data_IF_413905374725
#
_entry.id   IF_413905374725
#
_cell.length_a   1.000
_cell.length_b   1.000
_cell.length_c   1.000
_cell.angle_alpha   90.00
_cell.angle_beta   90.00
_cell.angle_gamma   90.00
#
_symmetry.space_group_name_H-M   'P 1'
#
loop_
_entity.id
_entity.type
_entity.pdbx_description
1 polymer ?
#
# COMPACT_ATOMS: atom_id res chain seq x y z
N UNK A 1 31.82 6.90 -22.36
CA UNK A 1 30.42 6.57 -21.68
C UNK A 1 29.67 5.60 -22.04
N UNK A 2 29.40 4.56 -21.32
CA UNK A 2 28.74 2.98 -21.59
C UNK A 2 27.10 3.99 -21.40
N UNK A 3 26.65 3.51 -22.54
CA UNK A 3 25.03 3.66 -22.74
C UNK A 3 24.66 2.59 -21.66
N UNK A 4 24.03 2.60 -20.86
CA UNK A 4 23.07 1.64 -20.28
C UNK A 4 21.98 1.07 -20.89
N UNK A 5 21.91 0.37 -21.61
CA UNK A 5 20.58 -0.34 -22.37
C UNK A 5 19.21 -0.25 -21.01
N UNK A 6 18.14 0.57 -21.68
CA UNK A 6 17.14 0.85 -21.16
C UNK A 6 16.53 -0.94 -20.38
N UNK A 7 16.02 -0.91 -19.23
CA UNK A 7 15.72 -2.46 -18.91
C UNK A 7 14.37 -2.50 -19.45
N UNK A 8 14.71 -4.58 -20.25
CA UNK A 8 13.79 -5.18 -20.85
C UNK A 8 12.71 -5.72 -19.69
N UNK A 9 11.60 -4.88 -19.84
CA UNK A 9 10.28 -5.13 -19.25
C UNK A 9 9.80 -6.76 -19.76
N UNK A 10 9.05 -7.49 -18.23
CA UNK A 10 8.81 -8.57 -18.61
C UNK A 10 6.92 -8.09 -17.99
N UNK A 11 5.88 -9.21 -18.79
CA UNK A 11 5.02 -9.21 -18.24
C UNK A 11 4.38 -10.30 -17.46
N UNK A 12 3.20 -10.02 -16.03
CA UNK A 12 2.79 -10.95 -15.70
C UNK A 12 1.22 -10.99 -15.56
N UNK A 13 0.63 -11.97 -15.78
CA UNK A 13 -1.25 -11.77 -15.86
C UNK A 13 -1.74 -12.67 -15.00
N UNK A 14 -2.72 -12.32 -13.79
CA UNK A 14 -3.23 -12.74 -12.96
C UNK A 14 -4.90 -12.40 -12.82
N UNK A 15 -5.53 -13.82 -12.78
CA UNK A 15 -7.08 -12.85 -12.32
C UNK A 15 -6.80 -13.71 -10.82
N UNK A 16 -7.57 -12.71 -10.02
CA UNK A 16 -7.69 -12.77 -8.59
C UNK A 16 -9.35 -12.02 -8.10
N UNK A 17 -10.52 -12.62 -9.08
CA UNK A 17 -11.76 -12.03 -8.95
C UNK A 17 -11.61 -10.56 -9.21
N UNK A 18 -12.40 -9.85 -8.87
CA UNK A 18 -12.85 -8.46 -9.41
C UNK A 18 -11.35 -7.73 -9.36
N UNK A 19 -10.95 -7.24 -11.01
CA UNK A 19 -9.43 -6.16 -11.10
C UNK A 19 -9.91 -5.23 -10.29
N UNK A 20 -10.29 -4.14 -10.20
CA UNK A 20 -10.54 -2.96 -9.28
C UNK A 20 -9.22 -3.49 -7.90
N UNK A 21 -9.66 -4.61 -7.32
CA UNK A 21 -9.04 -5.07 -6.04
C UNK A 21 -7.30 -5.35 -6.39
N UNK A 22 -7.27 -5.84 -7.67
CA UNK A 22 -5.89 -6.54 -8.16
C UNK A 22 -4.94 -5.62 -8.93
N UNK A 23 -5.65 -4.33 -9.19
CA UNK A 23 -4.19 -3.13 -9.23
C UNK A 23 -3.34 -2.98 -8.22
N UNK A 24 -4.34 -2.17 -6.91
CA UNK A 24 -3.34 -1.43 -5.78
C UNK A 24 -2.01 -2.30 -5.57
N UNK A 25 -2.44 -3.52 -5.13
CA UNK A 25 -1.23 -4.35 -4.67
C UNK A 25 0.03 -4.46 -5.49
N UNK A 26 -0.40 -3.96 -6.58
CA UNK A 26 1.01 -4.67 -7.24
C UNK A 26 1.79 -2.64 -7.76
N UNK A 27 0.85 -1.97 -8.05
CA UNK A 27 1.32 -1.12 -8.52
C UNK A 27 1.92 -0.13 -7.05
N UNK A 28 2.08 -0.58 -6.26
CA UNK A 28 3.07 0.41 -5.00
C UNK A 28 4.41 0.00 -4.79
N UNK A 29 4.38 -1.01 -5.79
CA UNK A 29 5.80 -1.82 -6.03
C UNK A 29 6.94 -1.61 -7.08
N UNK A 30 8.24 -1.10 -5.85
CA UNK A 30 9.54 -0.75 -6.62
C UNK A 30 9.51 -1.58 -7.76
N UNK A 31 9.85 -1.40 -9.30
CA UNK A 31 9.83 -2.17 -10.30
C UNK A 31 8.81 -2.52 -11.14
N UNK A 32 8.07 -2.12 -10.68
CA UNK A 32 6.76 -2.41 -11.50
C UNK A 32 5.97 -0.52 -12.03
N UNK A 33 5.89 -1.32 -13.58
CA UNK A 33 6.04 0.44 -14.28
C UNK A 33 4.51 0.25 -14.81
N UNK A 34 3.64 -0.02 -14.63
CA UNK A 34 1.98 -0.20 -14.87
C UNK A 34 1.27 -1.32 -14.72
N UNK A 35 0.41 -1.49 -13.93
CA UNK A 35 -0.23 -2.46 -14.00
C UNK A 35 -1.94 -2.15 -14.38
N UNK A 36 -2.34 -2.89 -15.62
CA UNK A 36 -3.80 -2.64 -16.41
C UNK A 36 -4.93 -3.87 -16.34
N UNK A 37 -6.06 -3.73 -15.80
CA UNK A 37 -7.27 -4.01 -15.59
C UNK A 37 -7.82 -4.36 -17.42
N UNK A 38 -8.02 -5.84 -17.65
CA UNK A 38 -8.91 -6.38 -18.62
C UNK A 38 -9.49 -8.21 -18.59
N UNK A 39 -9.35 -8.30 -19.79
CA UNK A 39 -10.46 -9.79 -20.18
C UNK A 39 -9.34 -10.43 -20.66
N UNK A 40 -9.44 -11.80 -20.37
CA UNK A 40 -8.25 -12.94 -20.61
C UNK A 40 -9.21 -14.33 -20.79
N UNK A 41 -8.72 -15.02 -20.85
CA UNK A 41 -8.72 -16.71 -21.56
C UNK A 41 -10.61 -16.71 -22.04
N UNK A 42 -11.36 -15.81 -22.36
CA UNK A 42 -12.44 -16.00 -23.51
C UNK A 42 -12.52 -16.52 -24.83
N UNK A 43 -13.27 -17.10 -25.40
CA UNK A 43 -13.83 -16.99 -26.81
C UNK A 43 -13.75 -16.15 -27.63
N UNK A 44 -14.81 -15.36 -27.19
CA UNK A 44 -14.71 -14.01 -27.61
C UNK A 44 -13.66 -12.72 -28.21
N UNK A 45 -13.03 -11.84 -29.55
CA UNK A 45 -12.38 -11.34 -29.37
C UNK A 45 -13.25 -9.48 -29.50
N UNK A 46 -12.18 -8.70 -28.55
CA UNK A 46 -12.38 -7.26 -28.45
C UNK A 46 -13.84 -7.25 -27.06
N UNK A 47 -13.73 -7.83 -26.51
CA UNK A 47 -15.36 -8.58 -25.20
C UNK A 47 -15.12 -6.81 -24.03
N UNK A 48 -16.32 -6.77 -24.21
CA UNK A 48 -16.53 -5.25 -23.38
C UNK A 48 -16.60 -5.59 -21.70
N UNK A 49 -16.75 -4.46 -20.46
CA UNK A 49 -17.36 -5.08 -19.55
C UNK A 49 -18.96 -5.46 -19.27
N UNK A 50 -19.58 -5.22 -20.38
CA UNK A 50 -21.10 -5.68 -21.19
C UNK A 50 -21.18 -6.80 -20.97
N UNK A 51 -20.48 -8.20 -22.00
CA UNK A 51 -20.55 -9.05 -22.75
C UNK A 51 -19.15 -9.81 -22.26
N UNK A 52 -18.26 -9.54 -21.74
CA UNK A 52 -16.74 -10.47 -21.42
C UNK A 52 -17.21 -11.86 -20.83
N UNK A 53 -17.93 -11.85 -19.78
CA UNK A 53 -18.33 -12.63 -19.20
C UNK A 53 -19.63 -14.02 -19.87
N UNK A 54 -19.97 -13.37 -21.03
CA UNK A 54 -20.98 -14.62 -21.59
C UNK A 54 -19.77 -14.87 -22.83
N UNK A 55 -18.70 -14.00 -23.04
CA UNK A 55 -17.44 -14.96 -24.03
C UNK A 55 -16.56 -15.31 -23.33
N UNK A 56 -17.04 -16.52 -21.90
CA UNK A 56 -16.35 -17.04 -20.93
C UNK A 56 -14.97 -16.49 -20.70
N UNK A 57 -15.02 -14.65 -20.69
CA UNK A 57 -13.33 -14.35 -20.50
C UNK A 57 -13.55 -14.23 -18.55
N UNK A 58 -12.77 -13.64 -18.54
CA UNK A 58 -12.38 -13.72 -16.97
C UNK A 58 -11.21 -12.49 -16.82
N UNK A 59 -11.54 -12.06 -15.48
CA UNK A 59 -10.49 -10.53 -15.12
C UNK A 59 -9.41 -10.82 -14.48
N UNK A 60 -8.89 -9.85 -15.44
CA UNK A 60 -7.05 -9.95 -15.06
C UNK A 60 -6.71 -8.61 -14.53
N UNK A 61 -5.51 -8.84 -14.22
CA UNK A 61 -4.48 -7.62 -14.48
C UNK A 61 -3.66 -8.29 -15.12
N UNK A 62 -2.69 -7.07 -16.19
CA UNK A 62 -1.17 -7.43 -16.57
C UNK A 62 -0.41 -6.44 -16.00
N UNK A 63 0.45 -6.84 -15.26
CA UNK A 63 1.27 -6.12 -14.45
C UNK A 63 2.26 -6.27 -15.75
N UNK A 64 3.27 -4.91 -15.99
CA UNK A 64 4.52 -4.92 -16.62
C UNK A 64 5.59 -4.15 -15.39
N UNK A 65 6.94 -5.32 -15.32
CA UNK A 65 7.52 -4.85 -14.39
C UNK A 65 9.05 -5.09 -14.88
N UNK A 66 10.32 -4.76 -14.11
CA UNK A 66 11.62 -4.22 -14.05
C UNK A 66 11.91 -5.86 -13.53
N UNK A 67 12.41 -6.80 -14.24
CA UNK A 67 12.69 -7.70 -13.64
C UNK A 67 13.96 -7.94 -12.78
N UNK A 68 14.99 -7.32 -13.22
CA UNK A 68 16.17 -6.49 -11.91
C UNK A 68 15.72 -5.66 -10.89
N UNK A 69 14.58 -5.33 -10.68
CA UNK A 69 13.98 -4.73 -9.49
C UNK A 69 12.79 -5.66 -8.52
N UNK A 70 12.41 -6.44 -9.03
CA UNK A 70 11.18 -7.14 -8.65
C UNK A 70 11.29 -7.81 -9.34
N UNK A 71 11.42 -9.26 -8.77
CA UNK A 71 11.05 -11.29 -9.78
C UNK A 71 9.58 -11.21 -9.97
N UNK A 72 9.63 -12.39 -10.34
CA UNK A 72 8.08 -12.75 -10.82
C UNK A 72 7.86 -13.71 -9.54
N UNK A 73 8.33 -14.11 -8.87
CA UNK A 73 7.98 -14.66 -7.30
C UNK A 73 7.56 -13.54 -6.67
N UNK A 74 8.14 -12.13 -6.44
CA UNK A 74 7.58 -11.61 -5.65
C UNK A 74 6.67 -11.13 -5.70
N UNK A 75 5.65 -11.08 -7.45
CA UNK A 75 4.43 -10.86 -7.94
C UNK A 75 3.75 -12.03 -7.66
N UNK A 76 3.75 -13.46 -7.73
CA UNK A 76 3.53 -14.56 -7.13
C UNK A 76 3.13 -14.66 -5.48
N UNK A 77 3.82 -14.31 -4.59
CA UNK A 77 3.95 -13.92 -3.45
C UNK A 77 2.71 -13.02 -3.57
N UNK A 78 3.03 -11.70 -3.26
CA UNK A 78 1.48 -11.05 -3.54
C UNK A 78 0.32 -11.70 -3.85
N UNK A 79 0.59 -11.97 -5.82
CA UNK A 79 -1.54 -12.72 -5.83
C UNK A 79 -1.70 -13.50 -4.78
N UNK A 80 -1.09 -14.71 -4.23
CA UNK A 80 -1.38 -15.66 -3.39
C UNK A 80 -2.07 -14.83 -2.18
N UNK A 81 -1.56 -13.37 -1.60
CA UNK A 81 -2.04 -12.60 -0.58
C UNK A 81 -2.89 -12.25 -0.80
N UNK A 82 -3.17 -12.12 -1.71
CA UNK A 82 -4.81 -11.42 -2.09
C UNK A 82 -5.88 -11.92 -2.83
N UNK A 83 -6.26 -13.31 -2.82
CA UNK A 83 -6.81 -14.40 -3.28
C UNK A 83 -7.03 -14.94 -1.83
N UNK A 84 -8.35 -16.16 -2.41
CA UNK A 84 -8.34 -17.51 -1.61
C UNK A 84 -8.39 -18.35 -2.39
N UNK A 85 -7.03 -18.97 -2.58
CA UNK A 85 -6.89 -19.67 -3.49
C UNK A 85 -7.30 -21.74 -3.79
N UNK A 86 -8.52 -21.87 -2.70
CA UNK A 86 -9.19 -22.49 -2.70
C UNK A 86 -10.66 -22.64 -2.52
N UNK A 87 -10.87 -21.40 -3.91
CA UNK A 87 -12.60 -20.92 -3.73
C UNK A 87 -12.71 -21.27 -5.38
N UNK A 88 -13.19 -22.22 -6.02
CA UNK A 88 -13.18 -22.43 -7.10
C UNK A 88 -14.55 -21.21 -8.00
N UNK A 89 -15.60 -21.13 -7.14
CA UNK A 89 -17.23 -20.00 -7.13
C UNK A 89 -16.39 -19.04 -7.63
N UNK A 90 -15.77 -18.18 -7.95
CA UNK A 90 -15.61 -16.63 -7.42
C UNK A 90 -14.83 -16.39 -6.77
N UNK A 91 -14.03 -14.93 -6.14
CA UNK A 91 -13.75 -14.37 -5.35
C UNK A 91 -14.44 -13.40 -4.17
N UNK A 92 -14.65 -14.25 -3.10
CA UNK A 92 -15.70 -13.10 -2.08
C UNK A 92 -17.03 -13.09 -1.96
N UNK A 93 -17.34 -11.73 -2.77
CA UNK A 93 -18.87 -11.59 -2.76
C UNK A 93 -18.80 -11.99 -4.12
N UNK A 94 -17.74 -11.97 -5.17
CA UNK A 94 -17.84 -12.01 -6.82
C UNK A 94 -17.74 -13.11 -7.21
N UNK A 95 -18.91 -13.34 -7.54
CA UNK A 95 -19.56 -15.07 -7.70
C UNK A 95 -19.19 -15.07 -9.55
N UNK A 96 -18.97 -16.63 -10.12
CA UNK A 96 -19.40 -16.81 -11.18
C UNK A 96 -17.69 -17.15 -11.93
N UNK A 97 -17.72 -17.63 -13.18
CA UNK A 97 -16.50 -18.18 -13.52
C UNK A 97 -15.24 -16.78 -13.91
N UNK A 98 -16.43 -15.50 -14.04
CA UNK A 98 -15.60 -14.17 -14.47
C UNK A 98 -14.80 -13.36 -13.32
N UNK A 99 -14.78 -14.29 -12.50
CA UNK A 99 -14.26 -13.86 -10.92
C UNK A 99 -13.27 -14.98 -10.57
N UNK A 100 -13.05 -16.00 -10.81
CA UNK A 100 -12.06 -17.35 -10.70
C UNK A 100 -11.05 -16.45 -10.54
N UNK A 101 -10.16 -17.38 -9.45
CA UNK A 101 -8.50 -16.70 -9.83
C UNK A 101 -7.82 -17.87 -10.74
N UNK A 102 -6.67 -17.31 -11.27
CA UNK A 102 -5.82 -18.44 -12.32
C UNK A 102 -4.33 -17.44 -12.32
N UNK A 103 -3.61 -18.13 -12.51
CA UNK A 103 -2.30 -17.52 -13.34
C UNK A 103 -1.75 -17.75 -14.34
N UNK A 104 -1.92 -16.99 -15.47
CA UNK A 104 -1.40 -17.07 -16.81
C UNK A 104 0.27 -16.64 -17.04
N UNK A 105 0.95 -17.84 -16.99
CA UNK A 105 2.31 -17.74 -17.73
C UNK A 105 2.37 -17.45 -19.15
N UNK A 106 3.47 -16.72 -19.27
CA UNK A 106 4.00 -16.31 -20.66
C UNK A 106 4.93 -17.20 -21.23
N UNK A 107 5.85 -17.98 -20.58
CA UNK A 107 7.10 -18.71 -20.86
C UNK A 107 6.72 -20.07 -20.11
N UNK A 108 8.25 -20.68 -19.99
CA UNK A 108 8.31 -21.93 -19.61
C UNK A 108 8.61 -21.41 -18.04
N UNK A 109 9.49 -20.00 -18.04
CA UNK A 109 10.27 -19.87 -16.44
C UNK A 109 9.05 -19.54 -15.76
N UNK A 110 8.28 -19.10 -16.22
CA UNK A 110 7.23 -18.64 -15.00
C UNK A 110 6.24 -19.68 -14.85
N UNK A 111 5.78 -20.45 -15.49
CA UNK A 111 5.13 -21.67 -15.22
C UNK A 111 6.15 -22.22 -14.13
N UNK A 112 7.52 -22.59 -14.28
CA UNK A 112 8.12 -23.57 -13.49
C UNK A 112 8.22 -22.60 -11.67
N UNK A 113 8.16 -21.10 -11.98
CA UNK A 113 8.31 -20.50 -10.90
C UNK A 113 6.77 -20.24 -10.45
N UNK A 114 5.30 -20.37 -11.38
CA UNK A 114 4.21 -20.51 -10.81
C UNK A 114 3.91 -21.51 -9.48
N UNK A 115 4.32 -22.98 -10.15
CA UNK A 115 3.97 -24.30 -10.07
C UNK A 115 4.79 -24.21 -8.41
N UNK A 116 6.23 -23.47 -8.26
CA UNK A 116 6.99 -23.80 -7.32
C UNK A 116 6.44 -22.83 -6.22
N UNK A 117 5.93 -21.87 -6.47
CA UNK A 117 5.53 -20.99 -5.25
C UNK A 117 4.23 -21.56 -4.72
N UNK A 118 3.14 -22.47 -5.73
CA UNK A 118 2.05 -23.34 -5.30
C UNK A 118 2.28 -24.48 -4.52
N UNK A 119 3.45 -24.88 -4.51
CA UNK A 119 4.17 -26.35 -4.02
C UNK A 119 4.40 -25.78 -2.59
N UNK A 120 5.50 -24.52 -2.58
CA UNK A 120 5.45 -23.72 -1.39
C UNK A 120 4.47 -23.47 -0.43
N UNK A 121 3.42 -23.16 -1.13
CA UNK A 121 2.13 -22.21 -0.02
C UNK A 121 1.52 -23.83 0.64
N UNK A 122 1.28 -24.57 -0.48
CA UNK A 122 0.33 -25.86 0.16
C UNK A 122 1.59 -26.52 1.27
N UNK A 123 2.70 -26.72 1.25
CA UNK A 123 3.77 -27.05 2.33
C UNK A 123 3.49 -26.24 3.44
N UNK A 124 2.84 -24.91 3.45
CA UNK A 124 2.48 -24.24 4.47
C UNK A 124 1.53 -24.24 5.17
N UNK A 125 0.62 -25.43 4.94
CA UNK A 125 -0.43 -25.80 5.48
C UNK A 125 -1.67 -24.56 6.14
N UNK A 126 -1.39 -23.10 5.07
CA UNK A 126 -1.95 -22.05 5.61
C UNK A 126 -3.31 -21.84 5.57
N UNK A 127 -3.88 -23.00 4.48
CA UNK A 127 -5.30 -22.88 3.55
C UNK A 127 -5.61 -24.19 4.27
N UNK A 128 -6.73 -24.31 4.76
CA UNK A 128 -7.63 -25.95 5.01
C UNK A 128 -7.70 -26.58 4.40
N UNK A 129 -8.43 -26.24 2.95
CA UNK A 129 -8.66 -27.23 1.34
C UNK A 129 -7.61 -26.67 0.59
N UNK A 130 -6.95 -27.91 -0.33
CA UNK A 130 -6.58 -27.89 -1.35
C UNK A 130 -6.61 -26.82 -2.17
N UNK A 131 -5.18 -26.18 -2.90
CA UNK A 131 -5.45 -24.93 -3.75
C UNK A 131 -5.58 -25.32 -4.99
N UNK A 132 -6.52 -25.05 -5.67
CA UNK A 132 -7.21 -25.25 -6.29
C UNK A 132 -7.21 -24.19 -8.15
N UNK A 133 -6.19 -22.87 -7.40
CA UNK A 133 -5.81 -21.83 -8.05
C UNK A 133 -5.22 -22.62 -9.84
N UNK A 134 -5.88 -22.36 -11.16
CA UNK A 134 -5.04 -23.06 -12.43
C UNK A 134 -3.74 -22.10 -12.69
N UNK A 135 -2.81 -22.82 -13.12
CA UNK A 135 -1.62 -22.67 -13.67
C UNK A 135 -2.06 -22.85 -15.28
N UNK A 136 -1.87 -21.45 -16.13
CA UNK A 136 -2.64 -21.54 -17.81
C UNK A 136 -1.59 -21.13 -18.04
N UNK A 137 -1.23 -21.25 -19.74
CA UNK A 137 -0.71 -20.90 -20.50
C UNK A 137 -1.33 -19.28 -20.86
N UNK A 138 -0.52 -18.11 -20.73
CA UNK A 138 -1.57 -16.86 -21.27
C UNK A 138 -2.18 -17.03 -23.15
N UNK A 139 -3.34 -16.52 -22.62
CA UNK A 139 -4.33 -15.98 -23.71
C UNK A 139 -3.93 -14.61 -24.34
N UNK A 140 -5.18 -14.01 -25.12
CA UNK A 140 -4.99 -12.59 -25.61
C UNK A 140 -5.58 -12.13 -24.70
N UNK A 141 -4.60 -10.60 -24.12
CA UNK A 141 -5.09 -10.06 -23.18
C UNK A 141 -6.02 -9.13 -23.73
N UNK A 142 -7.33 -8.98 -23.32
CA UNK A 142 -7.66 -7.41 -23.60
C UNK A 142 -8.34 -6.43 -22.60
N UNK A 143 -7.70 -5.26 -22.99
CA UNK A 143 -7.53 -4.09 -22.02
C UNK A 143 -9.22 -3.63 -21.73
N UNK A 144 -9.29 -3.83 -20.36
CA UNK A 144 -10.67 -2.90 -19.68
C UNK A 144 -10.71 -1.72 -20.38
N UNK A 145 -12.22 -0.89 -20.87
CA UNK A 145 -12.31 0.75 -20.70
C UNK A 145 -11.47 1.34 -19.50
N UNK A 146 -11.35 2.51 -20.16
CA UNK A 146 -10.75 3.57 -19.27
C UNK A 146 -11.15 3.52 -17.35
N UNK A 147 -12.63 3.42 -17.53
CA UNK A 147 -13.03 3.99 -16.64
C UNK A 147 -12.69 2.88 -15.50
N UNK A 148 -11.87 1.22 -15.71
CA UNK A 148 -11.87 0.50 -15.00
C UNK A 148 -10.51 0.78 -14.76
N UNK A 149 -9.55 1.52 -15.37
CA UNK A 149 -8.35 1.78 -14.78
C UNK A 149 -8.04 2.34 -13.69
N UNK A 150 -6.79 1.97 -12.40
CA UNK A 150 -6.70 3.06 -11.85
C UNK A 150 -8.12 3.04 -11.12
N UNK A 151 -9.19 2.26 -10.52
CA UNK A 151 -10.47 2.47 -10.70
C UNK A 151 -10.19 2.54 -8.68
N UNK A 152 -9.29 2.35 -8.11
CA UNK A 152 -9.18 2.55 -6.38
C UNK A 152 -8.89 4.02 -6.37
N UNK A 153 -8.07 4.43 -7.21
CA UNK A 153 -7.75 6.00 -7.45
C UNK A 153 -8.34 6.71 -7.80
N UNK A 154 -9.18 6.95 -8.91
CA UNK A 154 -10.51 7.52 -9.60
C UNK A 154 -11.74 8.12 -8.72
N UNK A 155 -11.98 6.78 -8.11
CA UNK A 155 -13.47 6.25 -7.14
C UNK A 155 -12.83 6.07 -5.66
N UNK A 156 -12.23 6.41 -4.80
CA UNK A 156 -11.95 5.88 -4.07
C UNK A 156 -12.80 5.98 -2.89
N UNK A 157 -13.61 6.44 -3.14
CA UNK A 157 -15.13 6.46 -2.00
C UNK A 157 -15.97 5.39 -2.47
N UNK A 158 -15.86 5.08 -3.92
CA UNK A 158 -17.28 4.16 -4.12
C UNK A 158 -15.86 2.50 -3.93
N UNK A 159 -14.76 3.07 -4.53
CA UNK A 159 -13.85 1.58 -4.54
C UNK A 159 -13.59 1.08 -2.52
N UNK A 160 -13.84 2.00 -1.92
CA UNK A 160 -13.39 1.83 -0.28
C UNK A 160 -14.73 1.22 0.03
N UNK A 161 -15.86 1.77 0.04
CA UNK A 161 -17.28 1.01 0.11
C UNK A 161 -17.53 0.02 -0.01
N UNK A 162 -17.01 -0.62 -1.81
CA UNK A 162 -17.29 -1.93 -2.15
C UNK A 162 -16.18 -2.93 -1.61
N UNK A 163 -15.04 -2.55 -1.56
CA UNK A 163 -13.84 -3.25 -0.69
C UNK A 163 -14.36 -3.16 0.66
N UNK A 164 -14.41 -2.80 1.59
CA UNK A 164 -15.53 -3.29 2.82
C UNK A 164 -16.50 -4.47 2.51
N UNK A 165 -16.92 -3.80 2.20
CA UNK A 165 -18.41 -4.77 1.66
C UNK A 165 -18.39 -6.46 1.19
N UNK A 166 -16.70 -6.26 0.19
CA UNK A 166 -16.55 -7.56 -0.24
C UNK A 166 -16.46 -8.64 0.36
N UNK A 167 -15.99 -8.66 1.48
CA UNK A 167 -15.39 -9.43 2.62
C UNK A 167 -13.96 -9.86 2.34
N UNK A 168 -13.44 -8.98 1.42
CA UNK A 168 -11.66 -9.96 0.86
C UNK A 168 -11.11 -9.54 1.87
N UNK A 169 -11.38 -8.20 2.24
CA UNK A 169 -10.14 -7.74 3.58
C UNK A 169 -10.38 -8.66 4.93
N UNK A 170 -11.32 -8.97 5.43
CA UNK A 170 -11.68 -10.06 6.62
C UNK A 170 -11.29 -11.52 6.55
N UNK A 171 -11.52 -11.67 5.18
CA UNK A 171 -10.82 -13.26 4.99
C UNK A 171 -9.04 -12.91 5.02
N UNK A 172 -8.41 -12.16 4.20
CA UNK A 172 -7.00 -11.75 4.11
C UNK A 172 -6.50 -11.72 5.57
N UNK A 173 -7.21 -10.90 5.97
CA UNK A 173 -6.96 -10.25 7.46
C UNK A 173 -6.89 -11.75 8.63
N UNK A 174 -7.84 -12.54 8.10
CA UNK A 174 -7.65 -14.06 8.72
C UNK A 174 -7.11 -14.78 8.41
N UNK A 175 -6.55 -15.20 7.48
CA UNK A 175 -5.50 -15.78 7.21
C UNK A 175 -4.15 -15.76 6.96
N UNK A 176 -3.37 -14.47 7.01
CA UNK A 176 -2.27 -13.95 6.79
C UNK A 176 -2.16 -13.06 8.26
N UNK A 177 -3.12 -12.75 8.92
CA UNK A 177 -2.74 -11.69 10.35
C UNK A 177 -1.81 -10.47 9.85
N UNK A 178 -0.96 -11.00 10.60
CA UNK A 178 0.44 -9.79 10.55
C UNK A 178 1.48 -10.06 9.29
N UNK A 179 1.10 -11.32 9.00
CA UNK A 179 1.73 -11.49 7.43
C UNK A 179 1.27 -10.51 6.59
N UNK A 180 0.04 -9.90 6.70
CA UNK A 180 -0.36 -9.02 5.82
C UNK A 180 0.23 -7.96 5.64
N UNK A 181 1.10 -7.55 6.06
CA UNK A 181 2.42 -6.23 6.28
C UNK A 181 3.11 -6.75 4.87
N UNK A 182 2.67 -5.34 3.87
CA UNK A 182 3.87 -5.28 2.62
C UNK A 182 4.83 -6.21 2.04
N UNK A 183 6.01 -6.14 3.40
CA UNK A 183 7.43 -5.94 3.13
C UNK A 183 7.59 -7.32 4.26
N UNK A 184 8.47 -8.23 3.71
CA UNK A 184 9.55 -9.15 4.53
C UNK A 184 10.07 -8.29 5.67
N UNK A 185 10.52 -9.10 6.59
CA UNK A 185 11.55 -8.58 7.70
C UNK A 185 12.81 -7.89 6.62
N UNK A 186 13.28 -8.98 6.06
CA UNK A 186 14.71 -9.30 4.99
C UNK A 186 14.25 -7.90 4.23
N UNK A 187 13.39 -7.51 3.49
CA UNK A 187 13.16 -6.39 2.43
C UNK A 187 12.86 -4.94 3.28
N UNK A 188 12.27 -4.71 4.77
CA UNK A 188 12.64 -3.44 5.38
C UNK A 188 13.96 -3.53 5.90
N UNK A 189 14.53 -4.55 6.14
CA UNK A 189 16.14 -4.33 6.13
C UNK A 189 16.91 -3.91 5.31
N UNK A 190 16.23 -3.78 3.80
CA UNK A 190 17.40 -3.91 2.63
C UNK A 190 16.48 -2.41 2.12
N UNK A 191 15.63 -1.91 2.60
CA UNK A 191 15.08 -0.78 2.20
C UNK A 191 15.16 0.68 3.28
N UNK A 192 15.29 -0.19 4.50
CA UNK A 192 15.23 1.28 5.84
C UNK A 192 16.83 1.06 5.94
N UNK A 193 17.27 2.27 6.75
CA UNK A 193 18.29 2.60 7.11
C UNK A 193 18.11 1.31 8.42
N UNK A 194 19.24 1.37 9.41
CA UNK A 194 19.61 1.10 10.64
C UNK A 194 18.64 1.32 11.50
N UNK A 195 18.86 2.69 11.73
CA UNK A 195 17.62 4.02 12.75
C UNK A 195 16.64 3.86 12.37
N UNK A 196 16.02 3.80 11.29
CA UNK A 196 14.64 3.31 10.16
C UNK A 196 14.16 2.62 10.78
N UNK A 197 14.47 1.19 10.53
CA UNK A 197 14.37 0.30 11.07
C UNK A 197 14.19 -0.69 12.35
N UNK A 198 15.11 0.17 13.31
CA UNK A 198 14.94 -0.34 15.15
C UNK A 198 13.42 0.43 15.25
N UNK A 199 13.72 1.90 15.16
CA UNK A 199 12.16 2.96 15.10
C UNK A 199 10.80 2.17 14.69
N UNK A 200 10.74 1.92 13.35
CA UNK A 200 9.57 1.64 13.00
C UNK A 200 9.73 0.21 13.40
N UNK A 201 10.25 -1.01 13.39
CA UNK A 201 9.83 -2.41 13.59
C UNK A 201 10.17 -2.91 14.77
N UNK A 202 11.13 -1.85 16.22
CA UNK A 202 11.57 -2.78 17.08
C UNK A 202 11.41 -1.49 17.85
N UNK A 203 10.15 -0.25 18.21
CA UNK A 203 9.67 0.33 18.91
C UNK A 203 10.64 1.26 19.62
N UNK A 204 12.05 1.54 18.49
CA UNK A 204 13.22 2.53 19.05
C UNK A 204 12.76 3.97 19.19
N UNK A 205 13.66 4.68 19.50
CA UNK A 205 13.35 6.20 19.52
C UNK A 205 14.43 6.77 19.02
N UNK A 206 13.93 7.37 18.26
CA UNK A 206 15.72 8.37 17.47
C UNK A 206 16.08 9.64 18.82
N UNK A 207 17.68 9.93 18.71
CA UNK A 207 17.82 10.92 19.67
C UNK A 207 16.98 12.10 19.45
N UNK A 208 16.78 12.89 20.41
CA UNK A 208 16.52 14.51 20.52
C UNK A 208 17.92 15.45 19.78
N UNK A 209 16.94 16.42 18.45
CA UNK A 209 17.61 17.30 17.79
C UNK A 209 18.38 16.91 17.15
N UNK A 210 18.51 15.51 17.02
CA UNK A 210 19.73 15.24 16.43
C UNK A 210 19.19 13.85 15.30
N UNK A 211 17.91 14.74 14.39
CA UNK A 211 16.70 14.04 13.39
C UNK A 211 16.88 14.89 12.28
N UNK A 212 15.94 14.26 11.48
CA UNK A 212 15.98 14.99 10.56
C UNK A 212 14.47 16.27 10.09
N UNK A 213 13.88 15.97 10.91
CA UNK A 213 12.52 16.82 11.23
C UNK A 213 11.80 17.48 12.32
N UNK A 214 12.92 17.37 13.28
CA UNK A 214 12.51 18.33 14.74
C UNK A 214 12.31 19.83 13.96
N UNK A 215 13.03 20.40 13.21
CA UNK A 215 12.93 21.97 12.53
C UNK A 215 12.48 21.86 12.01
N UNK A 216 12.16 21.00 10.38
CA UNK A 216 11.97 21.13 9.60
C UNK A 216 10.21 22.11 9.56
N UNK A 217 10.27 22.90 8.71
CA UNK A 217 9.16 24.36 8.96
C UNK A 217 8.18 24.46 7.24
N UNK A 218 9.16 23.31 6.50
CA UNK A 218 8.85 23.52 4.80
C UNK A 218 6.86 23.20 4.55
N UNK A 219 6.30 23.30 4.14
CA UNK A 219 4.88 23.57 3.56
C UNK A 219 5.13 21.89 3.26
N UNK A 220 4.66 21.31 3.50
CA UNK A 220 4.09 19.48 2.97
C UNK A 220 3.35 18.71 4.19
N UNK A 221 2.88 17.15 3.74
CA UNK A 221 2.79 16.90 4.70
C UNK A 221 3.23 15.58 5.50
N UNK A 222 3.51 14.64 6.17
CA UNK A 222 4.55 13.59 6.56
C UNK A 222 3.78 12.48 6.39
N UNK A 223 3.93 11.54 5.68
CA UNK A 223 3.54 10.08 5.51
C UNK A 223 4.47 8.88 6.43
N UNK A 224 3.77 7.94 6.78
CA UNK A 224 4.26 6.89 7.03
C UNK A 224 5.87 6.51 6.07
N UNK A 225 6.76 6.19 6.49
CA UNK A 225 8.38 5.75 5.98
C UNK A 225 8.06 4.58 5.43
N UNK A 226 7.31 3.86 5.51
CA UNK A 226 7.43 2.42 5.45
C UNK A 226 6.05 2.00 4.51
N UNK A 227 4.49 2.68 4.63
CA UNK A 227 3.70 2.24 3.96
C UNK A 227 3.47 3.51 3.11
N UNK A 228 3.94 4.63 3.15
CA UNK A 228 3.35 5.91 2.61
C UNK A 228 2.08 6.37 3.19
N UNK A 229 1.20 5.94 3.91
CA UNK A 229 0.18 6.31 4.31
C UNK A 229 0.02 7.95 4.81
N UNK A 230 -0.95 8.76 4.36
CA UNK A 230 -0.67 10.05 5.03
C UNK A 230 -0.66 10.16 6.81
N UNK A 231 -0.49 10.68 7.11
CA UNK A 231 0.13 10.69 8.94
C UNK A 231 -0.21 12.07 9.57
N UNK A 232 0.63 12.92 8.95
CA UNK A 232 0.33 14.57 9.69
C UNK A 232 0.64 15.49 8.49
N UNK A 233 0.16 16.29 9.23
CA UNK A 233 0.43 18.09 8.04
C UNK A 233 1.50 18.87 8.90
N UNK A 234 1.81 19.55 7.88
CA UNK A 234 2.99 20.61 8.75
C UNK A 234 2.25 21.87 9.05
N UNK A 235 1.19 22.11 8.57
CA UNK A 235 0.05 22.81 9.71
C UNK A 235 -0.22 22.89 11.00
N UNK A 236 0.17 21.17 11.20
CA UNK A 236 -0.11 20.94 12.74
C UNK A 236 0.84 20.62 13.74
N UNK A 237 2.18 21.23 12.42
CA UNK A 237 3.38 20.14 12.99
C UNK A 237 3.64 22.28 14.16
N UNK A 238 4.58 22.05 15.41
CA UNK A 238 4.77 23.18 16.28
C UNK A 238 5.95 22.98 16.43
N UNK A 239 6.41 24.02 17.41
CA UNK A 239 7.95 24.10 18.29
C UNK A 239 7.62 23.74 19.31
N UNK A 240 7.33 21.94 20.10
CA UNK A 240 7.31 21.92 21.26
C UNK A 240 8.67 21.84 22.33
N UNK A 241 10.13 22.17 21.69
CA UNK A 241 11.05 22.14 22.42
C UNK A 241 11.58 20.33 22.95
N UNK A 242 11.19 20.00 22.50
CA UNK A 242 11.29 18.56 22.92
C UNK A 242 12.44 17.60 21.95
N UNK A 243 12.60 18.16 20.85
CA UNK A 243 13.84 17.41 19.81
C UNK A 243 13.25 16.87 18.75
N UNK A 244 12.06 16.44 19.05
CA UNK A 244 11.69 15.66 18.27
C UNK A 244 9.72 16.04 17.31
N UNK A 245 9.90 15.82 15.59
CA UNK A 245 8.89 16.55 15.23
C UNK A 245 7.25 16.70 16.10
N UNK A 246 6.70 17.39 16.04
CA UNK A 246 5.46 17.67 17.12
C UNK A 246 4.38 18.22 16.28
N UNK A 247 3.33 17.44 16.79
CA UNK A 247 1.92 17.71 16.10
C UNK A 247 0.96 18.01 16.81
N UNK A 248 0.17 19.00 17.01
CA UNK A 248 -1.07 18.76 17.31
C UNK A 248 -2.66 18.14 17.20
N UNK A 249 -2.31 17.23 16.13
CA UNK A 249 -3.61 16.17 15.50
C UNK A 249 -3.28 15.66 14.57
N UNK A 250 -3.32 14.64 13.62
CA UNK A 250 -3.15 13.44 12.39
C UNK A 250 -3.89 14.00 11.47
N UNK A 251 -3.44 13.90 10.69
CA UNK A 251 -3.83 14.41 9.15
C UNK A 251 -5.38 13.66 8.48
N UNK A 252 -4.78 12.17 8.73
CA UNK A 252 -5.54 11.35 8.55
C UNK A 252 -6.01 10.55 10.29
N UNK A 253 -7.17 10.92 10.88
CA UNK A 253 -7.00 10.09 12.22
C UNK A 253 -7.16 8.43 11.62
N UNK A 254 -8.09 8.14 10.89
CA UNK A 254 -8.24 6.86 10.50
C UNK A 254 -6.95 5.70 9.79
N UNK A 255 -5.66 6.78 9.89
CA UNK A 255 -4.45 5.81 9.86
C UNK A 255 -3.62 5.58 11.13
N UNK A 256 -4.44 6.07 12.41
CA UNK A 256 -3.64 5.80 13.37
C UNK A 256 -4.01 5.14 14.57
N UNK A 257 -2.95 4.18 15.09
CA UNK A 257 -3.79 3.38 15.77
C UNK A 257 -2.98 3.90 17.15
N UNK A 258 -4.05 3.70 18.25
CA UNK A 258 -3.56 4.14 19.86
C UNK A 258 -3.08 2.75 20.45
N UNK A 259 -1.81 2.36 20.93
CA UNK A 259 -1.48 1.51 22.07
C UNK A 259 -1.47 1.99 23.16
N UNK A 260 -1.37 1.24 24.40
CA UNK A 260 -1.05 1.48 25.72
C UNK A 260 -0.01 1.00 25.92
N UNK A 261 1.15 1.81 26.22
CA UNK A 261 2.68 1.15 26.50
C UNK A 261 2.73 0.97 27.83
N UNK A 262 3.46 0.04 28.63
CA UNK A 262 3.49 -0.04 29.46
C UNK A 262 5.49 -0.38 29.63
N UNK A 263 6.13 -0.38 28.85
CA UNK A 263 7.59 -0.68 29.15
C UNK A 263 8.03 0.42 29.95
N UNK A 264 8.07 1.61 30.64
CA UNK A 264 8.56 2.29 31.33
C UNK A 264 7.91 2.06 32.53
N UNK A 265 7.83 1.42 33.59
CA UNK A 265 7.65 0.56 34.60
C UNK A 265 6.99 1.82 35.15
N UNK A 266 7.19 2.84 35.13
CA UNK A 266 6.83 4.56 36.07
C UNK A 266 5.64 5.50 35.76
N UNK A 267 5.40 5.31 33.81
CA UNK A 267 4.65 5.75 33.31
C UNK A 267 3.83 5.22 31.62
N UNK A 268 2.37 4.94 32.31
CA UNK A 268 1.57 4.29 30.81
C UNK A 268 1.74 6.07 30.03
N UNK A 269 2.02 5.37 29.10
CA UNK A 269 2.35 6.11 28.28
C UNK A 269 1.23 5.60 26.79
N UNK A 270 0.60 6.40 25.56
CA UNK A 270 -0.06 6.02 24.72
C UNK A 270 0.97 6.06 23.56
N UNK A 271 1.34 5.04 22.83
CA UNK A 271 1.94 4.59 21.24
C UNK A 271 1.05 4.79 20.32
N UNK A 272 1.58 5.51 19.88
CA UNK A 272 1.06 6.38 18.09
C UNK A 272 1.81 5.32 17.24
N UNK A 273 0.74 4.27 16.14
CA UNK A 273 1.66 3.22 15.36
C UNK A 273 0.43 3.95 14.22
N UNK A 274 1.50 3.54 12.93
CA UNK A 274 0.69 3.64 11.50
C UNK A 274 -0.19 2.23 11.15
N UNK A 275 -1.41 2.52 10.51
CA UNK A 275 -2.54 1.50 10.19
C UNK A 275 -1.75 0.42 9.27
N UNK A 276 -1.63 0.99 8.48
CA UNK A 276 -1.20 -0.09 7.17
C UNK A 276 0.51 -0.69 7.31
N UNK A 277 1.28 0.14 7.71
CA UNK A 277 2.70 -0.19 8.02
C UNK A 277 2.91 -0.77 9.42
N UNK A 278 2.03 -1.02 10.66
CA UNK A 278 2.09 -0.95 11.90
C UNK A 278 3.17 -0.41 12.45
N UNK A 279 4.56 0.36 11.86
CA UNK A 279 5.25 0.85 11.86
C UNK A 279 4.69 1.42 13.44
N UNK A 280 6.01 2.03 14.58
CA UNK A 280 5.95 2.36 15.29
C UNK A 280 6.37 3.92 15.12
N UNK A 281 5.54 5.07 15.29
CA UNK A 281 6.00 6.51 15.22
C UNK A 281 6.08 6.97 16.33
N UNK A 282 5.33 6.96 17.42
CA UNK A 282 6.35 7.59 18.53
C UNK A 282 4.85 7.72 19.85
N UNK A 283 4.60 8.45 20.08
CA UNK A 283 4.05 8.59 21.55
C UNK A 283 2.85 10.11 21.23
N UNK A 284 1.91 10.38 21.97
CA UNK A 284 1.07 11.25 22.23
C UNK A 284 0.68 11.75 23.58
N UNK A 285 0.73 12.74 23.85
CA UNK A 285 0.72 13.23 25.60
C UNK A 285 -0.50 14.39 25.46
N UNK A 286 -0.83 14.55 26.86
CA UNK A 286 -1.82 15.77 27.16
C UNK A 286 -1.17 17.10 27.20
N UNK A 287 0.09 17.08 26.65
CA UNK A 287 0.73 18.80 27.16
C UNK A 287 1.12 19.23 26.48
N UNK A 288 -0.04 19.14 25.04
CA UNK A 288 0.10 20.03 23.83
C UNK A 288 -0.74 21.55 23.82
N UNK A 289 -0.48 22.21 22.62
CA UNK A 289 -1.48 23.59 22.88
C UNK A 289 -2.34 23.04 23.02
N UNK A 290 -3.59 23.99 23.06
CA UNK A 290 -4.76 24.48 22.72
C UNK A 290 -4.60 24.49 20.92
N UNK A 291 -6.04 23.88 20.65
CA UNK A 291 -7.77 23.55 21.24
C UNK A 291 -7.10 22.12 21.43
N UNK A 292 -6.51 20.91 21.09
CA UNK A 292 -6.57 19.63 21.68
C UNK A 292 -5.87 19.24 22.68
N UNK A 293 -4.93 20.46 23.35
CA UNK A 293 -3.74 19.73 24.14
C UNK A 293 -3.49 18.56 23.94
N UNK A 294 -2.94 18.11 22.60
CA UNK A 294 -2.49 16.84 22.88
C UNK A 294 -1.10 17.38 22.07
N UNK A 295 -0.06 16.41 22.31
CA UNK A 295 0.95 16.61 21.76
C UNK A 295 1.30 14.80 21.06
N UNK A 296 1.07 15.05 19.55
CA UNK A 296 1.82 13.58 18.88
C UNK A 296 3.24 14.18 18.76
N UNK A 297 4.36 13.63 19.17
CA UNK A 297 6.19 13.50 19.79
C UNK A 297 6.48 12.41 18.53
N UNK A 298 6.81 12.28 17.33
CA UNK A 298 6.95 11.22 16.33
C UNK A 298 8.72 11.60 15.97
N UNK A 299 8.98 10.16 15.78
CA UNK A 299 9.82 10.00 15.66
C UNK A 299 10.02 10.40 13.89
N UNK A 300 11.47 10.64 13.37
CA UNK A 300 11.45 11.32 11.97
C UNK A 300 12.08 10.56 10.92
N UNK A 301 12.81 8.96 11.88
CA UNK A 301 12.88 8.01 11.24
C UNK A 301 11.94 7.34 11.07
N UNK A 302 10.20 7.58 11.49
CA UNK A 302 9.51 6.56 10.99
C UNK A 302 8.32 7.63 9.69
N UNK A 303 9.07 8.98 9.63
CA UNK A 303 8.19 9.53 8.77
C UNK A 303 9.30 9.99 7.45
N UNK A 304 8.28 10.00 6.21
CA UNK A 304 8.81 10.88 4.72
C UNK A 304 8.05 11.95 4.43
N UNK A 305 8.99 13.31 4.41
CA UNK A 305 8.34 14.82 4.36
C UNK A 305 7.95 14.66 2.64
N UNK A 306 6.18 14.83 2.33
CA UNK A 306 6.51 15.54 1.02
C UNK A 306 6.22 16.71 1.10
N UNK A 307 6.96 17.77 0.56
CA UNK A 307 6.70 18.83 -0.05
C UNK A 307 5.26 19.03 -0.82
N UNK A 308 4.81 20.42 -0.44
CA UNK A 308 3.31 20.85 -1.42
C UNK A 308 4.12 20.58 -2.90
N UNK A 309 4.99 21.00 -3.50
CA UNK A 309 5.37 21.22 -4.90
C UNK A 309 5.23 19.31 -5.15
N UNK A 310 5.13 18.47 -4.65
CA UNK A 310 5.68 17.04 -4.86
C UNK A 310 4.23 16.07 -4.98
N UNK A 311 3.03 16.92 -4.02
CA UNK A 311 2.35 16.49 -3.71
C UNK A 311 1.03 15.55 -4.68
N UNK A 312 0.97 16.27 -5.84
CA UNK A 312 0.44 16.05 -7.14
C UNK A 312 1.32 14.64 -7.87
N UNK A 313 2.69 14.74 -8.11
CA UNK A 313 3.11 13.86 -8.57
C UNK A 313 3.64 12.35 -8.36
N UNK A 314 3.29 12.55 -6.26
CA UNK A 314 3.54 11.82 -5.43
C UNK A 314 2.11 11.12 -5.39
N UNK A 315 1.31 11.41 -5.68
CA UNK A 315 0.00 10.71 -5.87
C UNK A 315 -0.62 10.98 -4.65
N UNK A 316 -0.79 12.14 -3.49
CA UNK A 316 -1.51 12.68 -2.86
C UNK A 316 -2.28 14.05 -2.68
N UNK A 317 -2.17 14.71 -4.15
CA UNK A 317 -2.96 15.06 -5.05
C UNK A 317 -3.85 15.93 -3.89
N UNK A 318 -4.74 15.33 -2.99
CA UNK A 318 -6.13 15.05 -2.38
C UNK A 318 -5.69 16.26 -1.15
N UNK A 319 -5.11 16.37 -1.24
CA UNK A 319 -4.10 16.97 0.09
C UNK A 319 -4.02 18.83 -0.56
N UNK A 320 -3.74 18.82 -1.52
CA UNK A 320 -3.13 20.03 -1.50
C UNK A 320 -3.77 21.30 -1.87
N UNK A 321 -5.50 20.99 -1.50
CA UNK A 321 -6.28 22.64 -1.04
C UNK A 321 -6.11 22.93 0.42
N UNK A 322 -5.68 21.61 1.20
CA UNK A 322 -4.98 22.38 2.51
C UNK A 322 -3.63 23.36 2.20
N UNK A 323 -3.31 23.57 1.35
CA UNK A 323 -2.31 24.93 1.49
C UNK A 323 -2.63 25.73 0.85
N UNK A 324 -3.70 25.70 -0.15
CA UNK A 324 -4.25 26.89 -0.94
C UNK A 324 -4.55 27.97 -0.28
N UNK A 325 -5.50 28.19 1.39
CA UNK A 325 -6.16 28.66 1.91
C UNK A 325 -4.96 29.67 2.45
N UNK A 326 -4.11 29.73 2.48
CA UNK A 326 -3.47 30.61 3.66
C UNK A 326 -3.16 31.95 2.86
N UNK A 327 -3.85 32.84 3.14
CA UNK A 327 -4.12 34.22 3.01
C UNK A 327 -2.95 34.18 3.92
N UNK A 328 -2.22 35.23 3.32
CA UNK A 328 -0.96 36.22 3.76
C UNK A 328 -0.93 36.75 5.21
N UNK A 329 -0.98 36.78 6.44
CA UNK A 329 -0.86 38.20 7.93
C UNK A 329 -0.66 39.48 6.94
N UNK A 330 -1.92 40.10 6.77
CA UNK A 330 -1.65 41.08 7.03
C UNK A 330 -0.80 42.22 7.96
N UNK A 331 -0.26 43.03 7.05
CA UNK A 331 0.90 44.10 7.36
C UNK A 331 0.20 44.59 8.01
N UNK A 332 1.14 44.88 9.62
CA UNK A 332 0.42 45.74 10.36
C UNK A 332 0.65 47.13 9.72
N UNK A 333 -0.54 48.25 9.77
CA UNK A 333 -0.65 49.91 9.44
C UNK A 333 -1.06 50.08 10.71
N UNK A 334 -0.20 51.29 11.17
CA UNK A 334 -0.38 51.98 12.36
C UNK A 334 -1.03 52.87 11.86
N UNK A 335 -1.84 53.31 13.27
CA UNK A 335 -2.36 54.42 13.23
C UNK A 335 -2.66 54.97 14.65
#
# INVERSE_FOLDING_TARGET
MKTEAAPEFETAIFAGGCFWCMEKPFEELPGVRSVISGYSAGQTTNPTYRNYGEGGHIEVVKITYDPTRVSYEKLLEIFWMQINPTDAGGQFVDRGHPYISAIFFANEAQQQQAERSKAALEARHVFPEPIITPILAAQPFYSAEEYHQDYYKKNPLRYKYYRNGSGRDKYLDKIWGKERKPWSKKELKQRLTTLQYKVTQEEGTEPAFNNEYWDNNKPGIYVDLVSGEPLFSSLDKYKSGTGWPSFTKPLAPENIITKKDRILFLSVRTEIRSKQGDSHLGHVFDDGPPPTSKRYCMNSAALRFIPVSDLETEGYGQFLPLFTDTKSPESSSQK
#
